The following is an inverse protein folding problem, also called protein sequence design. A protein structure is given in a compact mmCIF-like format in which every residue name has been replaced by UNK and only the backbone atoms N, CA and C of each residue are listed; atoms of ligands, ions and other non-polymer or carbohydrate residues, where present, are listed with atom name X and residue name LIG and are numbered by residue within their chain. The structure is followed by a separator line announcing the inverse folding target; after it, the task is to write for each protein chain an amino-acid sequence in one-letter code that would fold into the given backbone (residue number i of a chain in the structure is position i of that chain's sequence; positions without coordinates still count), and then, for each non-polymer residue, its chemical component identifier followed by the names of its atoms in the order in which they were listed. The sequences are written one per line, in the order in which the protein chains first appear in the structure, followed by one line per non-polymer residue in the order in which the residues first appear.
data_IF_049042712280
#
_entry.id   IF_049042712280
#
_cell.length_a   1.000
_cell.length_b   1.000
_cell.length_c   1.000
_cell.angle_alpha   90.00
_cell.angle_beta   90.00
_cell.angle_gamma   90.00
#
_symmetry.space_group_name_H-M   'P 1'
#
loop_
_entity.id
_entity.type
_entity.pdbx_description
1 polymer ?
#
# COMPACT_ATOMS: atom_id res chain seq x y z
N UNK A 1 0.91 26.04 -3.18
CA UNK A 1 1.58 24.52 -3.49
C UNK A 1 1.47 24.03 -4.95
N UNK A 2 2.63 24.07 -5.85
CA UNK A 2 2.02 23.96 -7.35
C UNK A 2 2.47 22.43 -7.45
N UNK A 3 1.32 21.83 -7.30
CA UNK A 3 1.45 20.83 -7.33
C UNK A 3 0.85 19.83 -8.68
N UNK A 4 0.95 19.03 -8.85
CA UNK A 4 0.45 18.16 -9.95
C UNK A 4 -0.39 17.10 -9.37
N UNK A 5 -1.97 17.46 -10.17
CA UNK A 5 -3.10 17.25 -9.81
C UNK A 5 -3.14 15.79 -10.78
N UNK A 6 -3.18 14.37 -10.03
CA UNK A 6 -3.06 13.16 -10.70
C UNK A 6 -4.18 12.79 -10.73
N UNK A 7 -5.01 12.27 -11.01
CA UNK A 7 -6.77 11.11 -10.79
C UNK A 7 -6.10 9.58 -10.79
N UNK A 8 -6.43 8.93 -9.83
CA UNK A 8 -6.38 7.85 -9.14
C UNK A 8 -7.20 7.03 -8.86
N UNK A 9 -7.43 5.78 -8.84
CA UNK A 9 -8.38 4.91 -8.05
C UNK A 9 -8.98 5.34 -6.58
N UNK A 10 -9.91 5.21 -6.05
CA UNK A 10 -10.18 5.20 -4.72
C UNK A 10 -9.41 4.57 -3.97
N UNK A 11 -9.30 3.12 -3.85
CA UNK A 11 -8.49 1.70 -3.88
C UNK A 11 -6.66 2.09 -3.38
N UNK A 12 -6.40 2.64 -5.04
CA UNK A 12 -5.10 3.15 -5.13
C UNK A 12 -4.76 4.44 -3.99
N UNK A 13 -5.56 5.61 -3.65
CA UNK A 13 -5.95 6.05 -3.06
C UNK A 13 -5.40 5.88 -1.54
N UNK A 14 -6.22 4.82 -1.15
CA UNK A 14 -6.36 4.15 -0.04
C UNK A 14 -5.19 3.22 0.64
N UNK A 15 -4.61 2.91 -0.52
CA UNK A 15 -3.45 1.88 -0.30
C UNK A 15 -2.22 3.03 0.00
N UNK A 16 -2.17 3.84 -0.47
CA UNK A 16 -1.42 5.01 -0.25
C UNK A 16 -1.25 5.75 0.89
N UNK A 17 -2.40 6.09 1.54
CA UNK A 17 -2.62 6.41 2.62
C UNK A 17 -2.10 5.09 3.69
N UNK A 18 -2.54 3.98 3.58
CA UNK A 18 -1.86 2.84 4.88
C UNK A 18 -0.62 2.58 4.70
N UNK A 19 0.26 2.85 3.64
CA UNK A 19 1.50 2.79 3.34
C UNK A 19 2.27 3.95 4.40
N UNK A 20 1.97 5.18 3.75
CA UNK A 20 2.19 6.65 4.68
C UNK A 20 1.96 6.51 6.54
N UNK A 21 1.53 5.69 6.54
CA UNK A 21 0.32 5.62 7.93
C UNK A 21 1.53 4.83 8.62
N UNK A 22 2.33 3.50 8.21
CA UNK A 22 2.97 2.47 8.56
C UNK A 22 4.18 3.32 8.95
N UNK A 23 4.50 3.83 7.51
CA UNK A 23 6.20 4.81 7.61
C UNK A 23 6.03 6.11 8.57
N UNK A 24 5.17 6.47 8.85
CA UNK A 24 4.91 7.59 9.87
C UNK A 24 4.99 6.62 11.14
N UNK A 25 4.58 5.72 11.15
CA UNK A 25 5.06 4.62 12.58
C UNK A 25 6.83 4.42 13.25
N UNK A 26 6.81 3.65 11.71
CA UNK A 26 8.25 2.49 12.01
C UNK A 26 9.40 3.73 11.01
N UNK A 27 9.46 5.04 10.36
CA UNK A 27 10.92 5.71 10.39
C UNK A 27 11.01 5.97 11.35
N UNK A 28 12.11 5.88 11.69
CA UNK A 28 12.98 6.48 12.89
C UNK A 28 13.50 7.92 12.48
N UNK A 29 13.64 8.22 11.40
CA UNK A 29 14.46 9.89 11.37
C UNK A 29 13.44 10.60 11.18
N UNK A 30 13.84 11.67 11.71
CA UNK A 30 12.91 12.04 12.58
C UNK A 30 12.29 13.59 10.99
N UNK A 31 13.59 13.71 9.81
CA UNK A 31 12.88 14.74 8.59
C UNK A 31 12.17 14.00 7.58
N UNK A 32 12.59 12.29 7.63
CA UNK A 32 12.05 11.48 6.75
C UNK A 32 10.52 11.40 7.44
N UNK A 33 10.84 10.97 8.92
CA UNK A 33 9.18 10.97 9.33
C UNK A 33 8.34 12.48 8.85
N UNK A 34 8.67 13.69 9.08
CA UNK A 34 8.07 14.92 9.06
C UNK A 34 7.75 15.37 7.71
N UNK A 35 8.41 14.58 6.49
CA UNK A 35 8.18 14.54 5.17
C UNK A 35 6.91 14.01 4.46
N UNK A 36 7.01 12.29 5.42
CA UNK A 36 5.88 11.45 5.05
C UNK A 36 4.81 12.14 5.97
N UNK A 37 4.71 12.63 7.37
CA UNK A 37 3.42 13.29 7.83
C UNK A 37 2.50 14.06 6.70
N UNK A 38 3.38 15.36 6.07
CA UNK A 38 2.96 16.10 5.36
C UNK A 38 2.03 15.59 4.08
N UNK A 39 2.64 14.18 3.49
CA UNK A 39 2.21 13.83 2.35
C UNK A 39 0.96 13.32 2.62
N UNK A 40 1.09 12.45 4.33
CA UNK A 40 -0.50 11.60 5.02
C UNK A 40 -1.27 12.79 4.62
N UNK A 41 -0.93 13.99 5.56
CA UNK A 41 -1.74 14.49 6.08
C UNK A 41 -3.01 15.46 4.96
N UNK A 42 -1.97 15.46 3.80
CA UNK A 42 -2.55 15.76 2.53
C UNK A 42 -3.63 14.94 1.48
N UNK A 43 -3.23 13.75 1.73
CA UNK A 43 -3.83 12.56 1.14
C UNK A 43 -5.36 12.50 2.02
N UNK A 44 -5.20 12.63 3.72
CA UNK A 44 -6.37 12.09 4.06
C UNK A 44 -7.24 13.45 3.80
N UNK A 45 -6.55 14.81 4.16
CA UNK A 45 -7.71 16.06 3.54
C UNK A 45 -8.32 15.62 2.34
N UNK A 46 -7.45 15.60 1.75
CA UNK A 46 -8.20 14.83 0.31
C UNK A 46 -9.31 13.50 0.57
N UNK A 47 -8.50 12.86 1.19
CA UNK A 47 -10.31 11.54 1.13
C UNK A 47 -11.48 12.31 1.89
N UNK A 48 -10.55 12.55 3.12
CA UNK A 48 -11.62 13.05 4.05
C UNK A 48 -12.67 14.33 3.36
N UNK A 49 -12.33 15.31 2.08
CA UNK A 49 -13.18 16.10 1.86
C UNK A 49 -13.92 15.58 0.61
N UNK A 50 -14.02 14.24 0.09
CA UNK A 50 -14.44 13.52 -0.90
C UNK A 50 -16.13 12.77 -0.61
N UNK A 51 -16.84 12.99 -1.06
CA UNK A 51 -18.23 12.31 -0.49
C UNK A 51 -17.87 10.87 0.05
N UNK A 52 -17.35 10.24 -1.28
CA UNK A 52 -17.11 8.77 -0.73
C UNK A 52 -16.43 8.63 0.32
N UNK A 53 -15.75 8.85 1.08
CA UNK A 53 -15.28 8.73 2.71
C UNK A 53 -16.64 8.65 3.52
N UNK A 54 -17.85 8.94 3.00
CA UNK A 54 -19.04 8.62 4.18
C UNK A 54 -19.59 6.82 3.80
N UNK A 55 -19.03 6.29 2.67
CA UNK A 55 -18.94 4.76 2.83
C UNK A 55 -17.83 4.20 3.67
N UNK A 56 -18.56 3.41 4.60
CA UNK A 56 -17.82 2.43 5.44
C UNK A 56 -16.61 1.64 4.72
N UNK A 57 -15.63 1.64 4.79
CA UNK A 57 -14.41 0.61 4.22
C UNK A 57 -13.10 0.33 5.53
N UNK A 58 -13.29 0.57 6.27
CA UNK A 58 -12.60 0.32 7.55
C UNK A 58 -12.06 -0.99 7.69
N UNK A 59 -12.95 -2.02 7.16
CA UNK A 59 -12.39 -3.43 7.07
C UNK A 59 -11.76 -3.95 6.39
N UNK A 60 -12.06 -3.42 4.94
CA UNK A 60 -11.17 -3.17 3.73
C UNK A 60 -9.64 -2.40 4.35
N UNK A 61 -9.49 -1.72 4.29
CA UNK A 61 -8.41 -0.55 4.91
C UNK A 61 -7.99 -1.10 6.14
N UNK A 62 -8.02 -1.90 6.75
CA UNK A 62 -7.74 -2.88 7.56
C UNK A 62 -6.86 -3.85 7.30
N UNK A 63 -7.77 -5.07 6.39
CA UNK A 63 -6.71 -5.96 5.58
C UNK A 63 -6.02 -5.58 4.42
N UNK A 64 -6.18 -4.31 4.06
CA UNK A 64 -4.95 -3.63 3.12
C UNK A 64 -3.92 -3.17 3.96
N UNK A 65 -3.97 -2.59 5.01
CA UNK A 65 -2.94 -2.10 6.40
C UNK A 65 -1.99 -3.39 6.62
N UNK A 66 -2.95 -4.68 6.83
CA UNK A 66 -2.10 -5.82 7.09
C UNK A 66 -1.09 -6.30 6.33
N UNK A 67 -1.56 -5.82 4.73
CA UNK A 67 -1.06 -6.90 3.66
C UNK A 67 0.22 -6.01 3.22
N UNK A 68 0.25 -4.73 3.83
CA UNK A 68 1.06 -3.87 3.71
C UNK A 68 2.29 -3.42 4.86
N UNK A 69 1.69 -4.08 5.71
CA UNK A 69 2.66 -4.58 7.15
C UNK A 69 3.71 -5.74 6.54
N UNK A 70 2.71 -7.00 5.75
CA UNK A 70 3.72 -8.02 5.72
C UNK A 70 4.42 -7.67 4.41
N UNK A 71 4.44 -6.51 3.40
CA UNK A 71 5.09 -6.74 2.39
C UNK A 71 6.32 -5.61 3.07
N UNK A 72 6.38 -4.95 3.75
CA UNK A 72 7.38 -4.35 5.02
C UNK A 72 8.81 -5.20 5.35
N UNK A 73 7.35 -6.09 6.25
CA UNK A 73 8.53 -6.96 7.14
C UNK A 73 9.21 -8.06 5.74
N UNK A 74 8.62 -8.36 4.84
CA UNK A 74 9.17 -9.38 3.88
C UNK A 74 10.32 -8.60 3.28
N UNK A 75 9.86 -7.21 2.77
CA UNK A 75 11.16 -6.23 2.03
C UNK A 75 12.62 -6.32 2.98
N UNK A 76 11.92 -6.21 4.08
CA UNK A 76 13.40 -6.28 5.54
C UNK A 76 14.47 -7.01 5.64
N UNK A 77 13.47 -8.01 5.39
CA UNK A 77 13.87 -9.26 5.60
C UNK A 77 14.75 -10.07 4.56
N UNK A 78 14.26 -9.68 3.56
CA UNK A 78 14.69 -10.05 1.61
C UNK A 78 16.30 -8.72 2.01
N UNK A 79 16.11 -8.01 2.52
CA UNK A 79 17.50 -6.93 2.31
C UNK A 79 18.40 -6.92 3.44
N UNK A 80 18.13 -8.10 4.20
CA UNK A 80 18.95 -8.74 5.70
C UNK A 80 19.77 -9.33 4.96
N UNK A 81 18.96 -9.94 4.32
CA UNK A 81 19.75 -11.86 3.22
C UNK A 81 20.18 -10.90 2.10
N UNK A 82 19.90 -10.24 1.75
CA UNK A 82 21.04 -9.48 0.39
C UNK A 82 22.57 -8.79 1.03
N UNK A 83 22.55 -8.49 1.87
CA UNK A 83 23.18 -7.94 2.47
C UNK A 83 24.28 -8.82 3.38
N UNK A 84 23.93 -9.77 3.68
CA UNK A 84 24.36 -11.09 4.12
C UNK A 84 24.59 -11.63 3.08
N UNK A 85 24.50 -11.57 1.76
CA UNK A 85 24.82 -12.60 0.40
C UNK A 85 23.96 -13.71 0.41
N UNK A 86 23.17 -14.15 1.37
CA UNK A 86 22.51 -15.75 1.59
C UNK A 86 21.37 -15.56 0.81
N UNK A 87 21.38 -16.33 -0.59
CA UNK A 87 20.31 -16.84 -0.97
C UNK A 87 19.89 -17.95 -1.10
N UNK A 88 19.52 -17.87 -0.19
CA UNK A 88 18.85 -19.54 0.40
C UNK A 88 17.43 -19.85 0.00
N UNK A 89 16.97 -21.65 0.77
CA UNK A 89 15.58 -21.58 0.75
C UNK A 89 14.45 -20.22 1.04
N UNK A 90 15.13 -20.17 2.06
CA UNK A 90 14.21 -18.88 2.86
C UNK A 90 14.14 -17.62 2.24
N UNK A 91 15.18 -17.26 1.18
CA UNK A 91 14.68 -15.93 0.11
C UNK A 91 14.44 -16.22 -0.67
N UNK A 92 13.98 -17.68 -1.21
CA UNK A 92 13.16 -18.28 -2.66
C UNK A 92 11.52 -17.61 -1.88
N UNK A 93 11.86 -18.52 -0.58
CA UNK A 93 10.24 -18.13 0.28
C UNK A 93 9.73 -16.97 -0.01
N UNK A 94 10.67 -15.69 0.56
CA UNK A 94 10.20 -14.52 0.99
C UNK A 94 10.44 -13.80 -0.51
N UNK A 95 10.70 -14.49 -2.04
CA UNK A 95 10.70 -13.34 -3.27
C UNK A 95 8.99 -14.10 -3.22
N UNK A 96 9.06 -14.81 -3.16
CA UNK A 96 7.54 -15.63 -3.62
C UNK A 96 6.53 -15.26 -2.82
N UNK A 97 6.85 -14.67 -1.71
CA UNK A 97 5.74 -14.30 -1.23
C UNK A 97 5.33 -12.91 -1.64
N UNK A 98 6.47 -11.65 -2.07
CA UNK A 98 6.19 -10.80 -2.59
C UNK A 98 5.25 -10.54 -3.47
N UNK A 99 5.12 -11.20 -4.69
CA UNK A 99 3.76 -11.45 -5.63
C UNK A 99 2.78 -11.80 -4.87
N UNK A 100 2.80 -12.67 -4.33
CA UNK A 100 1.32 -13.26 -3.81
C UNK A 100 0.77 -11.97 -2.76
N UNK A 101 1.43 -11.30 -2.05
CA UNK A 101 1.07 -10.56 -1.08
C UNK A 101 0.73 -9.21 -1.91
N UNK A 102 1.18 -9.17 -2.64
CA UNK A 102 0.92 -8.14 -4.02
C UNK A 102 -0.75 -8.30 -5.07
N UNK A 103 -0.54 -9.54 -4.78
CA UNK A 103 -1.52 -9.73 -5.39
C UNK A 103 -3.01 -9.55 -4.53
N UNK A 104 -3.32 -9.79 -3.13
CA UNK A 104 -3.90 -10.11 -2.35
C UNK A 104 -3.94 -8.42 -2.01
N UNK A 105 -2.89 -7.49 -1.75
CA UNK A 105 -3.47 -6.06 -2.12
C UNK A 105 -3.94 -5.62 -3.17
N UNK A 106 -3.52 -5.94 -4.38
CA UNK A 106 -4.73 -5.38 -5.45
C UNK A 106 -6.00 -6.07 -5.45
N UNK A 107 -6.67 -6.72 -5.25
CA UNK A 107 -7.72 -7.52 -5.00
C UNK A 107 -8.48 -6.93 -4.16
N UNK A 108 -8.03 -6.17 -2.69
CA UNK A 108 -8.41 -5.64 -1.92
C UNK A 108 -8.74 -4.10 -2.31
N UNK A 109 -7.41 -3.23 -3.05
CA UNK A 109 -7.73 -2.11 -3.67
C UNK A 109 -9.13 -2.82 -4.35
N UNK A 110 -8.96 -3.64 -5.53
CA UNK A 110 -10.48 -3.55 -6.52
C UNK A 110 -11.59 -3.61 -5.42
N UNK A 111 -11.57 -4.64 -4.10
CA UNK A 111 -12.85 -4.51 -3.58
C UNK A 111 -12.97 -2.61 -3.16
N UNK A 112 -12.37 -2.42 -2.87
CA UNK A 112 -12.21 -1.29 -2.06
C UNK A 112 -13.19 0.09 -3.43
N UNK A 113 -12.56 0.06 -4.45
CA UNK A 113 -13.05 0.56 -6.00
C UNK A 113 -14.23 -0.14 -6.27
N UNK A 114 -14.95 -1.29 -5.98
CA UNK A 114 -16.08 -1.61 -6.31
C UNK A 114 -16.83 -0.83 -4.93
N UNK A 115 -16.81 -0.85 -4.24
CA UNK A 115 -17.59 -0.50 -3.03
C UNK A 115 -17.79 0.74 -2.77
N UNK A 116 -16.75 1.90 -3.22
CA UNK A 116 -16.61 3.20 -3.44
C UNK A 116 -17.51 3.79 -4.75
N UNK A 117 -17.67 2.68 -5.63
CA UNK A 117 -18.15 3.52 -6.92
C UNK A 117 -16.72 4.38 -7.92
N UNK A 118 -15.35 4.02 -7.66
CA UNK A 118 -14.30 4.37 -8.53
C UNK A 118 -14.59 4.32 -9.70
N UNK A 119 -14.32 5.66 -10.26
CA UNK A 119 -14.42 5.88 -12.43
C UNK A 119 -13.21 5.13 -12.58
N UNK A 120 -12.23 5.17 -11.67
CA UNK A 120 -10.93 4.28 -12.32
C UNK A 120 -10.84 3.00 -11.38
N UNK A 121 -10.15 1.64 -12.17
CA UNK A 121 -10.09 0.72 -11.79
C UNK A 121 -8.66 0.29 -11.99
N UNK A 122 -7.96 0.11 -11.32
CA UNK A 122 -6.64 -0.47 -11.66
C UNK A 122 -6.79 -2.51 -12.22
N UNK A 123 -6.64 -2.22 -13.34
CA UNK A 123 -6.31 -3.56 -14.35
C UNK A 123 -4.81 -4.26 -14.38
N UNK A 124 -4.61 -5.91 -13.65
CA UNK A 124 -3.58 -6.30 -14.12
C UNK A 124 -4.15 -7.63 -15.18
N UNK A 125 -3.05 -7.14 -16.03
CA UNK A 125 -2.58 -8.20 -17.01
C UNK A 125 -2.04 -9.62 -16.82
N UNK A 126 -2.78 -10.08 -15.93
CA UNK A 126 -2.46 -11.93 -15.33
C UNK A 126 -2.26 -13.01 -16.37
N UNK A 127 -1.29 -13.21 -16.09
CA UNK A 127 -1.22 -14.80 -16.72
C UNK A 127 -0.72 -15.49 -15.20
N UNK A 128 -1.29 -16.36 -15.63
CA UNK A 128 -1.82 -17.51 -14.06
C UNK A 128 -0.40 -18.31 -14.34
N UNK A 129 0.35 -18.24 -13.28
CA UNK A 129 1.22 -18.76 -13.43
C UNK A 129 2.01 -19.98 -11.78
N UNK A 130 0.40 -19.90 -11.70
CA UNK A 130 -0.10 -21.07 -10.44
C UNK A 130 0.30 -22.63 -11.10
#
# INVERSE_FOLDING_TARGET
MNAILVPVSYGELIDKITILEIKAERIGDEAKRANVRAELEALERAWAGHPAAAVDIAAERARLRVVNEALWDIEDRIRLKEKAKTFDQAFIELARAVYLRNDERAAIKREINLKLGSPLIEEKSYQDYA
#
